data_IF_948089997247
#
_entry.id   IF_948089997247
#
_cell.length_a   1.000
_cell.length_b   1.000
_cell.length_c   1.000
_cell.angle_alpha   90.00
_cell.angle_beta   90.00
_cell.angle_gamma   90.00
#
_symmetry.space_group_name_H-M   'P 1'
#
loop_
_entity.id
_entity.type
_entity.pdbx_description
1 polymer ?
#
# COMPACT_ATOMS: atom_id res chain seq x y z
N UNK A 1 -36.34 -2.19 30.88
CA UNK A 1 -34.78 -1.04 30.56
C UNK A 1 -34.09 -2.18 30.11
N UNK A 2 -34.01 -3.60 30.82
CA UNK A 2 -32.30 -4.64 30.50
C UNK A 2 -32.90 -5.03 29.11
N UNK A 3 -34.13 -5.27 28.76
CA UNK A 3 -34.57 -5.91 27.12
C UNK A 3 -34.33 -5.19 25.88
N UNK A 4 -34.62 -3.62 26.43
CA UNK A 4 -34.54 -2.59 25.31
C UNK A 4 -32.94 -2.30 25.23
N UNK A 5 -31.68 -2.26 25.97
CA UNK A 5 -30.88 -2.48 25.83
C UNK A 5 -29.87 -3.55 25.12
N UNK A 6 -30.70 -4.54 25.85
CA UNK A 6 -29.79 -5.82 24.69
C UNK A 6 -30.55 -5.80 23.49
N UNK A 7 -31.54 -5.20 23.12
CA UNK A 7 -31.67 -4.92 20.87
C UNK A 7 -31.07 -3.86 20.60
N UNK A 8 -30.78 -3.17 21.31
CA UNK A 8 -29.81 -2.15 20.76
C UNK A 8 -28.64 -2.31 20.71
N UNK A 9 -27.78 -3.07 21.76
CA UNK A 9 -26.45 -3.64 21.99
C UNK A 9 -26.43 -4.49 20.29
N UNK A 10 -27.41 -5.72 20.33
CA UNK A 10 -27.59 -6.75 19.35
C UNK A 10 -27.35 -6.19 17.59
N UNK A 11 -28.45 -4.93 17.64
CA UNK A 11 -28.89 -4.14 16.50
C UNK A 11 -26.91 -3.41 16.12
N UNK A 12 -26.94 -2.85 16.86
CA UNK A 12 -25.06 -1.87 16.91
C UNK A 12 -24.04 -2.74 16.59
N UNK A 13 -23.83 -4.44 17.18
CA UNK A 13 -23.53 -4.77 16.31
C UNK A 13 -23.55 -5.49 15.30
N UNK A 14 -24.63 -5.79 14.84
CA UNK A 14 -25.08 -6.27 13.37
C UNK A 14 -24.55 -4.99 12.69
N UNK A 15 -25.07 -3.73 12.74
CA UNK A 15 -24.50 -2.91 11.82
C UNK A 15 -22.79 -2.78 11.69
N UNK A 16 -22.23 -2.65 13.19
CA UNK A 16 -21.08 -3.22 13.13
C UNK A 16 -20.10 -4.14 12.11
N UNK A 17 -20.82 -5.27 12.41
CA UNK A 17 -20.29 -6.70 11.20
C UNK A 17 -20.74 -6.22 10.30
N UNK A 18 -21.99 -5.80 10.02
CA UNK A 18 -22.44 -5.29 8.36
C UNK A 18 -21.14 -4.35 7.62
N UNK A 19 -21.23 -3.25 8.40
CA UNK A 19 -19.85 -2.32 8.03
C UNK A 19 -18.68 -3.02 7.86
N UNK A 20 -17.92 -3.75 8.79
CA UNK A 20 -16.60 -4.64 8.72
C UNK A 20 -16.51 -5.53 7.32
N UNK A 21 -17.78 -6.22 7.44
CA UNK A 21 -18.11 -7.39 6.09
C UNK A 21 -18.11 -6.76 4.51
N UNK A 22 -18.56 -5.35 4.49
CA UNK A 22 -19.44 -4.68 3.46
C UNK A 22 -17.04 -3.37 2.95
N UNK A 23 -16.38 -3.00 4.19
CA UNK A 23 -15.10 -2.86 3.57
C UNK A 23 -14.29 -4.25 3.62
N UNK A 24 -13.99 -5.34 3.62
CA UNK A 24 -13.47 -6.68 3.51
C UNK A 24 -13.66 -6.99 2.47
N UNK A 25 -15.01 -6.27 1.86
CA UNK A 25 -15.91 -7.09 0.41
C UNK A 25 -14.76 -5.91 -0.57
N UNK A 26 -14.76 -4.69 -0.22
CA UNK A 26 -14.42 -3.95 -1.03
C UNK A 26 -12.61 -4.10 -1.21
N UNK A 27 -12.43 -4.05 0.23
CA UNK A 27 -10.33 -4.65 -0.03
C UNK A 27 -10.13 -6.06 -0.88
N UNK A 28 -11.88 -7.09 -0.88
CA UNK A 28 -11.40 -8.07 -1.85
C UNK A 28 -12.02 -7.41 -3.13
N UNK A 29 -12.42 -6.72 -3.34
CA UNK A 29 -12.89 -6.28 -5.25
C UNK A 29 -11.38 -5.44 -5.34
N UNK A 30 -11.09 -4.31 -4.77
CA UNK A 30 -9.90 -3.59 -5.45
C UNK A 30 -8.51 -4.32 -5.65
N UNK A 31 -8.47 -5.51 -4.52
CA UNK A 31 -7.56 -6.29 -4.71
C UNK A 31 -6.46 -7.07 -5.99
N UNK A 32 -7.82 -7.19 -6.81
CA UNK A 32 -8.32 -7.94 -8.15
C UNK A 32 -8.21 -6.64 -9.69
N UNK A 33 -8.49 -5.18 -9.10
CA UNK A 33 -8.81 -4.54 -10.48
C UNK A 33 -7.09 -3.72 -10.28
N UNK A 34 -7.07 -3.93 -11.38
CA UNK A 34 -5.91 -3.20 -12.51
C UNK A 34 -6.20 -1.65 -12.94
N UNK A 35 -5.71 -0.20 -12.05
CA UNK A 35 -6.28 0.73 -12.31
C UNK A 35 -5.24 1.43 -13.05
N UNK A 36 -3.71 0.84 -13.17
CA UNK A 36 -2.69 1.66 -13.88
C UNK A 36 -3.03 2.56 -15.36
N UNK A 37 -2.19 3.25 -15.42
CA UNK A 37 -2.57 4.56 -16.58
C UNK A 37 -1.76 5.96 -16.10
N UNK A 38 -1.53 6.11 -17.25
CA UNK A 38 -0.27 7.61 -16.99
C UNK A 38 -0.51 8.51 -15.86
N UNK A 39 0.55 8.82 -14.74
CA UNK A 39 1.00 9.16 -13.66
C UNK A 39 1.87 10.14 -13.33
N UNK A 40 2.16 11.12 -12.88
CA UNK A 40 3.42 11.30 -12.57
C UNK A 40 4.20 10.59 -11.50
N UNK A 41 3.87 10.08 -10.89
CA UNK A 41 4.95 8.77 -9.99
C UNK A 41 4.25 7.29 -9.99
N UNK A 42 5.26 6.41 -9.85
CA UNK A 42 5.26 5.02 -9.19
C UNK A 42 5.57 4.94 -8.24
N UNK A 43 4.43 4.55 -7.15
CA UNK A 43 5.37 4.92 -6.07
C UNK A 43 5.14 2.85 -5.62
N UNK A 44 6.09 2.59 -4.89
CA UNK A 44 6.17 1.12 -4.68
C UNK A 44 6.33 0.91 -2.98
N UNK A 45 5.31 0.23 -2.21
CA UNK A 45 5.31 -0.03 -0.66
C UNK A 45 6.99 -1.05 -0.57
N UNK A 46 6.96 -1.39 0.40
CA UNK A 46 8.39 -1.74 1.08
C UNK A 46 7.52 -3.53 1.35
N UNK A 47 7.89 -4.11 1.49
CA UNK A 47 7.74 -5.87 1.88
C UNK A 47 9.06 -6.30 2.37
N UNK A 48 9.50 -6.08 3.57
CA UNK A 48 10.89 -6.43 3.68
C UNK A 48 12.24 -6.79 2.89
N UNK A 49 13.54 -6.60 3.66
CA UNK A 49 14.49 -6.83 2.51
C UNK A 49 15.16 -7.65 3.70
N UNK A 50 16.50 -8.81 2.90
CA UNK A 50 16.72 -9.54 4.13
C UNK A 50 18.50 -9.18 3.52
N UNK A 51 19.26 -8.50 4.30
CA UNK A 51 20.44 -7.87 4.20
C UNK A 51 21.10 -7.21 2.84
N UNK A 52 20.15 -6.58 2.58
CA UNK A 52 20.48 -5.32 1.52
C UNK A 52 20.10 -5.79 -0.15
N UNK A 53 18.89 -7.37 0.10
CA UNK A 53 17.93 -7.73 -0.70
C UNK A 53 17.18 -8.14 -0.84
N UNK A 54 15.96 -7.89 -1.87
CA UNK A 54 14.57 -7.68 -1.35
C UNK A 54 14.08 -8.96 -1.30
N UNK A 55 13.16 -9.05 -0.51
CA UNK A 55 12.36 -10.30 0.11
C UNK A 55 11.66 -10.66 -1.30
N UNK A 56 10.98 -12.00 -1.74
CA UNK A 56 10.10 -12.55 -2.67
C UNK A 56 8.98 -11.79 -2.72
N UNK A 57 8.40 -11.27 -2.03
CA UNK A 57 7.81 -10.14 -1.95
C UNK A 57 7.59 -8.77 -2.31
N UNK A 58 8.52 -8.09 -1.99
CA UNK A 58 9.09 -6.80 -2.69
C UNK A 58 9.42 -6.97 -3.96
N UNK A 59 10.42 -8.11 -3.98
CA UNK A 59 11.21 -8.36 -5.60
C UNK A 59 9.88 -8.24 -6.42
N UNK A 60 8.53 -9.18 -6.11
CA UNK A 60 7.75 -9.09 -7.55
C UNK A 60 6.92 -7.63 -7.72
N UNK A 61 6.83 -6.70 -6.11
CA UNK A 61 6.36 -5.01 -6.41
C UNK A 61 7.14 -4.87 -7.20
N UNK A 62 8.84 -4.54 -7.42
CA UNK A 62 9.32 -4.19 -7.60
C UNK A 62 9.66 -4.18 -9.32
N UNK A 63 9.45 -5.56 -9.57
CA UNK A 63 9.19 -6.12 -11.09
C UNK A 63 8.14 -5.70 -11.91
N UNK A 64 7.01 -5.61 -11.05
CA UNK A 64 5.67 -4.97 -11.40
C UNK A 64 6.16 -3.23 -11.95
N UNK A 65 6.93 -2.79 -10.94
CA UNK A 65 6.58 -1.10 -11.10
C UNK A 65 7.65 -0.85 -12.03
N UNK A 66 8.61 -1.53 -12.31
CA UNK A 66 9.79 -2.07 -13.31
C UNK A 66 8.95 -1.77 -14.67
N UNK A 67 8.10 -3.04 -14.72
CA UNK A 67 7.13 -2.95 -15.93
C UNK A 67 6.61 -1.87 -16.38
N UNK A 68 5.85 -0.96 -15.07
CA UNK A 68 5.28 -0.01 -15.50
C UNK A 68 5.52 1.09 -15.71
N UNK A 69 7.20 1.25 -15.16
CA UNK A 69 8.01 2.57 -15.72
C UNK A 69 8.03 1.79 -17.13
N UNK A 70 8.64 1.25 -17.73
CA UNK A 70 9.10 0.81 -19.12
C UNK A 70 8.03 1.41 -19.85
N UNK A 71 7.13 0.60 -19.50
CA UNK A 71 5.84 1.48 -20.37
C UNK A 71 5.72 2.57 -20.50
N UNK A 72 6.27 3.59 -19.81
CA UNK A 72 6.29 5.09 -19.67
C UNK A 72 5.25 5.58 -19.23
N UNK A 73 4.89 4.53 -18.35
CA UNK A 73 3.33 5.28 -17.15
C UNK A 73 3.52 6.24 -16.25
N UNK A 74 4.66 6.24 -15.92
CA UNK A 74 5.19 7.25 -15.26
C UNK A 74 6.78 7.65 -15.48
N UNK A 75 7.13 8.72 -15.08
CA UNK A 75 8.87 9.91 -15.27
C UNK A 75 9.41 9.09 -14.35
N UNK A 76 8.41 8.71 -13.00
CA UNK A 76 9.59 8.51 -11.50
C UNK A 76 8.83 7.35 -10.97
N UNK A 77 9.76 6.80 -10.19
CA UNK A 77 9.78 5.99 -9.06
C UNK A 77 9.52 6.34 -7.87
N UNK A 78 9.32 6.04 -6.88
CA UNK A 78 9.57 6.49 -5.10
C UNK A 78 9.35 4.84 -4.41
N UNK A 79 10.40 4.73 -3.70
CA UNK A 79 10.89 3.30 -3.57
C UNK A 79 10.35 3.79 -1.92
N UNK A 80 9.20 3.05 -1.14
CA UNK A 80 8.96 3.52 0.49
C UNK A 80 9.13 2.15 1.38
N UNK A 81 9.59 2.46 2.37
CA UNK A 81 9.81 1.43 3.53
C UNK A 81 10.88 2.00 4.34
N UNK A 82 10.62 1.51 5.99
CA UNK A 82 12.18 1.64 6.77
C UNK A 82 13.23 0.81 6.78
N UNK A 83 13.67 0.92 7.90
CA UNK A 83 15.05 -0.25 8.43
C UNK A 83 14.00 -1.66 8.43
N UNK A 84 13.11 -1.46 9.39
CA UNK A 84 12.49 -2.86 9.09
C UNK A 84 13.52 -4.13 10.93
N UNK A 85 14.21 -3.49 10.80
CA UNK A 85 15.05 -3.79 12.10
C UNK A 85 16.36 -4.33 11.99
N UNK A 86 16.45 -4.01 10.24
CA UNK A 86 18.23 -3.89 10.00
C UNK A 86 18.52 -2.85 9.68
N UNK A 87 20.07 -2.60 10.35
CA UNK A 87 20.72 -1.44 10.98
C UNK A 87 21.44 -0.32 9.44
N UNK A 88 21.74 -1.48 8.42
CA UNK A 88 22.41 -0.76 7.39
C UNK A 88 21.36 -0.57 6.05
N UNK A 89 20.19 -1.33 6.15
CA UNK A 89 19.56 -1.22 4.77
C UNK A 89 18.15 -1.09 5.09
N UNK A 90 17.32 -0.37 4.36
CA UNK A 90 15.61 0.43 4.67
C UNK A 90 15.43 -0.54 2.95
N UNK A 91 14.31 -0.94 3.26
CA UNK A 91 13.62 -1.53 2.14
C UNK A 91 13.37 -0.21 1.09
N UNK A 92 13.40 0.98 1.26
CA UNK A 92 13.10 1.89 0.61
C UNK A 92 14.82 2.21 -0.77
N UNK A 93 15.80 1.83 0.53
CA UNK A 93 17.11 1.99 -0.53
C UNK A 93 17.23 0.68 -1.19
N UNK A 94 16.69 -0.47 -0.82
CA UNK A 94 16.59 -1.68 -1.13
C UNK A 94 16.11 -1.64 -2.91
N UNK A 95 15.01 -1.24 -2.68
CA UNK A 95 14.49 -1.05 -3.60
C UNK A 95 14.43 -0.06 -4.96
N UNK A 96 15.58 1.01 -4.74
CA UNK A 96 16.16 1.45 -5.16
C UNK A 96 17.43 1.01 -6.07
N UNK A 97 18.56 0.75 -5.11
CA UNK A 97 19.30 -0.36 -5.56
C UNK A 97 18.82 -1.37 -6.77
N UNK A 98 17.77 -2.13 -6.38
CA UNK A 98 17.23 -2.70 -6.91
C UNK A 98 16.55 -2.87 -8.50
N UNK A 99 15.70 -1.43 -8.42
CA UNK A 99 15.47 -1.27 -9.74
C UNK A 99 16.45 -0.21 -10.88
N UNK A 100 17.54 0.25 -9.82
CA UNK A 100 18.70 0.73 -10.52
C UNK A 100 19.51 -0.23 -11.39
N UNK A 101 19.91 -1.47 -10.76
CA UNK A 101 20.40 -2.56 -11.12
C UNK A 101 19.51 -3.12 -12.38
N UNK A 102 18.15 -2.54 -12.48
CA UNK A 102 17.66 -3.23 -14.21
C UNK A 102 17.29 -2.37 -14.79
N UNK A 103 18.37 -0.97 -14.54
CA UNK A 103 17.99 -0.15 -15.79
C UNK A 103 17.58 0.96 -15.45
N UNK A 104 16.47 1.57 -14.13
CA UNK A 104 16.28 2.67 -13.97
C UNK A 104 17.25 3.72 -13.76
N UNK A 105 17.09 4.91 -14.41
CA UNK A 105 18.31 5.94 -14.16
C UNK A 105 17.94 6.46 -12.36
N UNK A 106 18.94 6.63 -11.91
CA UNK A 106 18.97 6.88 -10.34
C UNK A 106 18.07 8.05 -10.13
N UNK A 107 18.26 8.98 -11.04
CA UNK A 107 17.68 10.41 -11.28
C UNK A 107 15.92 10.62 -10.95
N UNK A 108 15.66 9.21 -11.71
CA UNK A 108 14.25 9.04 -11.76
C UNK A 108 13.84 8.27 -10.35
N UNK A 109 14.48 7.64 -9.32
CA UNK A 109 14.25 7.18 -7.83
C UNK A 109 13.92 8.28 -6.97
N UNK A 110 12.90 8.31 -6.63
CA UNK A 110 12.91 8.92 -5.35
C UNK A 110 12.82 7.74 -4.09
N UNK A 111 13.80 7.90 -2.75
CA UNK A 111 13.32 6.95 -1.61
C UNK A 111 12.84 7.79 -0.41
N UNK A 112 12.08 6.92 -0.11
CA UNK A 112 11.18 7.00 1.35
C UNK A 112 11.62 6.32 2.17
N UNK A 113 12.88 6.57 3.19
CA UNK A 113 13.75 5.35 4.36
C UNK A 113 13.04 5.45 5.72
N UNK A 114 12.36 6.05 5.90
CA UNK A 114 12.17 6.15 7.21
C UNK A 114 11.12 5.78 7.87
N UNK A 115 9.79 5.42 7.05
CA UNK A 115 8.31 4.67 7.36
C UNK A 115 8.34 3.33 7.96
N UNK A 116 7.94 3.11 9.30
CA UNK A 116 7.79 1.97 9.71
C UNK A 116 6.32 1.55 9.26
N UNK A 117 5.46 2.49 9.58
CA UNK A 117 4.08 2.03 9.36
C UNK A 117 3.34 2.45 8.08
N UNK A 118 2.22 1.72 7.81
CA UNK A 118 1.57 2.19 6.47
C UNK A 118 1.36 3.95 6.57
N UNK A 119 0.79 3.82 7.68
CA UNK A 119 0.18 5.71 7.66
C UNK A 119 1.32 6.54 7.70
N UNK A 120 2.37 6.05 8.05
CA UNK A 120 3.51 6.91 8.33
C UNK A 120 4.15 6.94 6.69
N UNK A 121 4.25 6.14 6.23
CA UNK A 121 4.99 5.84 4.59
C UNK A 121 3.70 6.86 3.98
N UNK A 122 2.29 6.54 4.25
CA UNK A 122 1.36 7.49 3.48
C UNK A 122 1.83 8.85 3.61
N UNK A 123 2.04 9.39 4.76
CA UNK A 123 2.05 10.96 5.27
C UNK A 123 3.56 11.54 4.53
N UNK A 124 4.56 10.62 4.86
CA UNK A 124 5.74 10.82 3.90
C UNK A 124 6.03 10.75 2.37
N UNK A 125 5.00 9.90 2.15
CA UNK A 125 4.96 10.17 0.41
C UNK A 125 4.51 11.21 -0.24
N UNK A 126 2.93 11.65 0.70
CA UNK A 126 1.92 12.70 0.59
C UNK A 126 2.90 14.24 0.36
N UNK A 127 3.94 13.98 1.18
CA UNK A 127 4.85 15.52 1.80
C UNK A 127 5.81 15.82 0.62
N UNK A 128 6.59 14.47 0.15
CA UNK A 128 7.40 14.33 -0.66
C UNK A 128 6.38 14.67 -2.58
N UNK A 129 5.37 14.32 -2.31
CA UNK A 129 5.02 14.80 -3.43
C UNK A 129 3.89 15.76 -3.60
N UNK A 130 4.22 16.50 -2.56
CA UNK A 130 3.17 18.08 -2.23
C UNK A 130 4.66 18.94 -2.71
N UNK A 131 5.88 18.40 -2.05
CA UNK A 131 7.03 19.76 -2.63
C UNK A 131 7.53 19.37 -3.84
N UNK A 132 6.88 18.47 -4.63
CA UNK A 132 7.41 18.12 -6.09
C UNK A 132 6.48 18.58 -7.22
N UNK A 133 4.88 19.05 -6.32
CA UNK A 133 3.93 19.50 -6.87
C UNK A 133 3.48 18.34 -7.90
N UNK A 134 3.39 16.77 -7.37
CA UNK A 134 2.82 15.81 -8.12
C UNK A 134 1.15 15.75 -7.16
N UNK A 135 0.63 15.15 -8.65
CA UNK A 135 -0.94 14.75 -8.35
C UNK A 135 -1.56 13.41 -8.34
N UNK A 136 -0.93 13.00 -8.78
CA UNK A 136 -1.42 11.54 -9.34
C UNK A 136 -0.12 10.28 -9.56
N UNK A 137 -0.68 9.26 -8.81
CA UNK A 137 0.50 8.12 -8.42
C UNK A 137 0.08 6.83 -8.94
N UNK A 138 0.93 5.76 -9.15
CA UNK A 138 0.44 4.26 -9.33
C UNK A 138 0.67 3.71 -8.35
N UNK A 139 -0.35 3.34 -7.41
CA UNK A 139 0.52 2.39 -6.13
C UNK A 139 0.64 1.05 -6.52
N UNK A 140 2.07 0.52 -6.35
CA UNK A 140 2.19 -0.84 -6.36
C UNK A 140 2.21 -1.16 -5.20
N UNK A 141 1.77 -2.60 -5.00
CA UNK A 141 1.63 -3.13 -3.66
C UNK A 141 0.37 -4.56 -3.44
N UNK A 142 0.73 -5.49 -2.52
CA UNK A 142 -0.34 -6.67 -2.61
C UNK A 142 -1.54 -6.76 -2.75
N UNK A 143 -2.23 -7.05 -4.10
CA UNK A 143 -3.72 -6.60 -3.82
C UNK A 143 -4.90 -6.26 -2.27
N UNK A 144 -4.21 -7.20 -1.43
CA UNK A 144 -5.44 -6.66 0.10
C UNK A 144 -4.54 -5.69 0.65
N UNK A 145 -3.51 -5.08 0.25
CA UNK A 145 -2.67 -3.42 0.86
C UNK A 145 -3.00 -2.77 -0.09
N UNK A 146 -3.59 -3.07 -1.17
CA UNK A 146 -3.92 -1.51 -2.21
C UNK A 146 -5.07 -0.59 -1.77
N UNK A 147 -5.95 -1.40 -1.05
CA UNK A 147 -7.57 -0.57 -0.81
C UNK A 147 -6.84 0.42 0.80
N UNK A 148 -6.41 0.13 1.37
CA UNK A 148 -5.87 0.67 2.70
C UNK A 148 -5.03 1.80 2.15
N UNK A 149 -3.75 1.74 1.41
CA UNK A 149 -2.95 2.39 1.38
C UNK A 149 -3.55 3.78 0.39
N UNK A 150 -4.47 3.08 -0.55
CA UNK A 150 -4.91 4.32 -1.85
C UNK A 150 -5.64 5.31 -1.09
N UNK A 151 -6.60 5.00 -0.42
CA UNK A 151 -7.38 5.79 0.81
C UNK A 151 -6.68 6.88 1.67
N UNK A 152 -5.58 6.21 2.35
CA UNK A 152 -4.90 6.92 2.80
C UNK A 152 -3.96 7.64 2.13
N UNK A 153 -3.63 8.01 1.30
CA UNK A 153 -3.31 8.69 0.09
C UNK A 153 -4.26 9.91 -0.47
N UNK A 154 -5.47 9.17 -0.97
CA UNK A 154 -6.06 9.85 -1.59
C UNK A 154 -7.20 10.87 -0.47
N UNK A 155 -6.73 10.57 1.06
CA UNK A 155 -7.49 12.10 2.06
C UNK A 155 -6.34 12.84 2.01
N UNK A 156 -5.17 12.66 1.52
CA UNK A 156 -4.07 13.39 1.51
C UNK A 156 -4.37 14.35 0.40
N UNK A 157 -5.40 14.43 -0.85
CA UNK A 157 -5.70 15.11 -2.08
C UNK A 157 -4.97 14.74 -3.22
N UNK A 158 -4.58 13.66 -2.77
CA UNK A 158 -4.13 12.36 -4.23
C UNK A 158 -4.96 11.96 -5.19
N UNK A 159 -4.71 11.88 -6.43
CA UNK A 159 -5.55 10.98 -7.29
C UNK A 159 -4.71 9.85 -7.10
N UNK A 160 -4.83 8.75 -7.01
CA UNK A 160 -4.42 6.98 -6.68
C UNK A 160 -4.81 6.40 -7.51
N UNK A 161 -4.31 5.46 -8.51
CA UNK A 161 -4.24 4.21 -9.15
C UNK A 161 -4.10 2.89 -8.53
N UNK A 162 -4.81 2.05 -8.12
CA UNK A 162 -4.29 0.95 -7.89
C UNK A 162 -3.70 0.20 -8.65
N UNK A 163 -2.42 -0.53 -8.45
CA UNK A 163 -1.85 -1.47 -9.17
C UNK A 163 -1.72 -3.04 -8.55
N UNK A 164 -1.85 -3.58 -8.12
CA UNK A 164 -1.80 -5.18 -7.33
C UNK A 164 -0.85 -5.67 -8.21
N UNK A 165 0.59 -6.40 -7.61
CA UNK A 165 1.20 -6.99 -8.50
C UNK A 165 0.66 -8.55 -8.46
N UNK A 166 0.94 -9.12 -10.06
CA UNK A 166 0.88 -10.18 -10.06
C UNK A 166 0.92 -11.22 -9.10
N UNK A 167 -0.05 -12.10 -8.32
CA UNK A 167 0.26 -12.92 -7.22
C UNK A 167 -0.50 -14.37 -7.98
N UNK A 168 0.39 -14.97 -8.31
CA UNK A 168 -0.18 -16.64 -8.95
C UNK A 168 -0.38 -17.43 -7.77
N UNK A 169 0.03 -17.33 -6.42
CA UNK A 169 -0.02 -18.45 -5.56
C UNK A 169 -1.09 -17.65 -3.94
N UNK A 170 -2.29 -16.79 -4.49
CA UNK A 170 -2.71 -16.13 -3.04
C UNK A 170 -4.54 -16.85 -3.20
N UNK A 171 -3.92 -18.09 -3.11
CA UNK A 171 -5.70 -18.75 -3.15
C UNK A 171 -5.07 -19.57 -1.58
N UNK A 172 -6.74 -19.91 -1.04
CA UNK A 172 -7.15 -20.44 0.13
C UNK A 172 -7.21 -19.25 1.43
N UNK A 173 -7.57 -19.85 2.74
CA UNK A 173 -7.83 -19.34 3.45
C UNK A 173 -6.88 -18.63 4.67
N UNK A 174 -5.55 -18.63 4.12
CA UNK A 174 -4.35 -17.39 4.71
C UNK A 174 -4.69 -16.01 3.85
N UNK A 175 -5.35 -15.70 3.06
CA UNK A 175 -5.66 -14.53 2.45
C UNK A 175 -6.70 -13.80 2.66
N UNK A 176 -8.14 -15.04 3.50
CA UNK A 176 -8.74 -14.40 4.30
C UNK A 176 -8.78 -13.47 5.46
N UNK A 177 -7.38 -14.25 5.86
CA UNK A 177 -6.87 -13.26 7.31
C UNK A 177 -6.50 -12.17 6.65
N UNK A 178 -5.82 -12.02 5.67
CA UNK A 178 -5.16 -10.57 5.38
C UNK A 178 -6.19 -9.53 4.97
N UNK A 179 -7.33 -10.22 4.23
CA UNK A 179 -8.20 -9.13 4.11
C UNK A 179 -8.99 -8.37 5.59
N UNK A 180 -9.22 -9.58 6.30
CA UNK A 180 -9.41 -8.80 8.04
C UNK A 180 -8.39 -8.40 8.07
N UNK A 181 -7.24 -8.75 8.70
CA UNK A 181 -6.11 -7.71 9.22
C UNK A 181 -6.47 -6.15 8.54
N UNK A 182 -6.11 -6.09 7.17
CA UNK A 182 -6.64 -4.81 6.17
C UNK A 182 -7.84 -4.62 6.65
N UNK A 183 -8.47 -4.88 6.88
CA UNK A 183 -10.16 -3.95 7.33
C UNK A 183 -10.03 -3.35 8.41
N UNK A 184 -9.57 -4.65 9.56
CA UNK A 184 -9.03 -3.36 11.03
C UNK A 184 -7.96 -2.65 10.68
N UNK A 185 -7.07 -2.55 10.29
CA UNK A 185 -6.53 -1.81 10.34
C UNK A 185 -6.66 -0.27 9.12
N UNK A 186 -7.27 -0.44 8.64
CA UNK A 186 -8.12 0.71 7.74
C UNK A 186 -9.35 1.28 8.69
N UNK A 187 -9.72 0.80 9.45
CA UNK A 187 -11.19 1.33 10.49
C UNK A 187 -10.47 1.91 11.17
N UNK A 188 -9.18 1.64 12.16
CA UNK A 188 -8.31 1.95 12.95
C UNK A 188 -7.92 3.72 12.73
N UNK A 189 -7.61 3.53 11.16
CA UNK A 189 -7.13 4.47 10.71
C UNK A 189 -7.95 5.35 10.68
N UNK A 190 -9.34 5.46 10.23
CA UNK A 190 -10.67 5.99 10.19
C UNK A 190 -11.09 6.77 11.07
N UNK A 191 -10.80 6.36 12.49
CA UNK A 191 -10.71 6.82 13.76
C UNK A 191 -9.83 7.29 14.58
N UNK A 192 -8.63 7.97 13.65
CA UNK A 192 -7.45 8.33 13.83
C UNK A 192 -6.26 7.75 14.91
N UNK A 193 -6.30 6.42 14.81
CA UNK A 193 -5.20 5.39 14.95
C UNK A 193 -4.26 5.58 14.02
N UNK A 194 -3.03 5.69 14.37
CA UNK A 194 -2.16 5.46 13.37
C UNK A 194 -1.60 4.00 13.41
N UNK A 195 -1.95 3.60 12.72
CA UNK A 195 -1.29 1.51 12.23
C UNK A 195 -0.29 1.44 11.32
#
# INVERSE_FOLDING_TARGET
>A
MKKRIGILSLVLLVWVGAYFAGVAREIHRQSTIEEARPADLILVLGAAEYRGRPSPVFKARLDHALELYRRGLAPRVLTSGGAGGDPLFTEGGVGRSYLVGHGVPSEAIIVEPEAETTAHSMAAVAEIMRRMGLKTCILVSDGYHIFRAKHMLAAQGFRVYGSPRPNPSAEGTRQWWLYVRQSVGYLLWRVGIRV
#
